data_IF_564848439630
#
_entry.id   IF_564848439630
#
_cell.length_a   1.000
_cell.length_b   1.000
_cell.length_c   1.000
_cell.angle_alpha   90.00
_cell.angle_beta   90.00
_cell.angle_gamma   90.00
#
_symmetry.space_group_name_H-M   'P 1'
#
loop_
_entity.id
_entity.type
_entity.pdbx_description
1 polymer ?
#
# COMPACT_ATOMS: atom_id res chain seq x y z
N UNK A 1 1.41 3.22 -9.93
CA UNK A 1 0.67 3.56 -8.94
C UNK A 1 0.29 2.54 -7.54
N UNK A 2 0.18 2.31 -6.59
CA UNK A 2 0.02 1.66 -5.57
C UNK A 2 -2.00 0.80 -5.99
N UNK A 3 -2.29 0.95 -6.30
CA UNK A 3 -3.79 0.33 -6.51
C UNK A 3 -3.95 0.34 -8.02
N UNK A 4 -5.29 -0.51 -8.40
CA UNK A 4 -5.55 -0.72 -10.24
C UNK A 4 -7.17 -0.31 -9.52
N UNK A 5 -7.82 0.25 -10.78
CA UNK A 5 -9.39 0.62 -10.64
C UNK A 5 -9.46 -0.94 -11.92
N UNK A 6 -10.73 -1.41 -11.29
CA UNK A 6 -11.35 -2.97 -11.99
C UNK A 6 -11.99 -1.99 -12.72
N UNK A 7 -12.67 -2.44 -13.57
CA UNK A 7 -13.60 -2.93 -14.65
C UNK A 7 -15.20 -1.91 -14.06
N UNK A 8 -15.23 -2.54 -12.80
CA UNK A 8 -16.67 -2.42 -11.89
C UNK A 8 -16.32 -0.80 -11.12
N UNK A 9 -15.55 -0.23 -11.32
CA UNK A 9 -15.15 1.26 -10.57
C UNK A 9 -13.99 0.83 -8.62
N UNK A 10 -14.10 -0.41 -8.81
CA UNK A 10 -13.26 -0.85 -7.13
C UNK A 10 -12.15 -0.49 -7.25
N UNK A 11 -11.53 -0.61 -6.10
CA UNK A 11 -9.74 -0.24 -5.87
C UNK A 11 -9.10 -1.24 -5.35
N UNK A 12 -8.31 -1.99 -6.50
CA UNK A 12 -7.42 -2.72 -5.73
C UNK A 12 -6.36 -2.54 -5.47
N UNK A 13 -6.08 -2.39 -4.39
CA UNK A 13 -4.68 -2.32 -3.65
C UNK A 13 -3.64 -3.56 -4.06
N UNK A 14 -2.04 -2.89 -4.50
CA UNK A 14 -1.09 -3.86 -5.02
C UNK A 14 -0.49 -3.73 -4.01
N UNK A 15 -0.51 -4.70 -3.25
CA UNK A 15 0.50 -4.95 -2.04
C UNK A 15 2.14 -4.92 -1.92
N UNK A 16 2.55 -5.78 -3.09
CA UNK A 16 3.72 -5.50 -3.55
C UNK A 16 4.71 -4.05 -4.44
N UNK A 17 3.37 -2.83 -4.37
CA UNK A 17 4.07 -1.40 -4.68
C UNK A 17 3.74 -0.97 -3.42
N UNK A 18 2.65 -1.09 -2.81
CA UNK A 18 2.77 -0.30 -1.86
C UNK A 18 3.90 -0.63 -0.37
N UNK A 19 4.33 -2.02 -0.44
CA UNK A 19 5.60 -2.45 0.22
C UNK A 19 6.54 -1.46 -0.07
N UNK A 20 7.13 -1.35 -1.18
CA UNK A 20 8.05 -0.30 -1.87
C UNK A 20 8.08 0.91 -1.55
N UNK A 21 6.61 1.84 -0.76
CA UNK A 21 6.58 2.43 -0.25
C UNK A 21 6.68 3.14 1.10
N UNK A 22 6.48 1.70 1.86
CA UNK A 22 6.40 1.47 3.30
C UNK A 22 7.84 1.27 3.56
N UNK A 23 8.37 0.58 3.08
CA UNK A 23 10.20 0.39 3.50
C UNK A 23 10.55 1.73 3.08
N UNK A 24 10.18 2.45 1.73
CA UNK A 24 10.93 3.83 1.29
C UNK A 24 10.28 4.95 2.37
N UNK A 25 9.33 5.09 2.98
CA UNK A 25 8.81 6.01 3.57
C UNK A 25 9.87 6.08 5.41
N UNK A 26 8.93 4.84 5.73
CA UNK A 26 9.45 4.54 7.07
C UNK A 26 10.34 4.24 7.03
N UNK A 27 11.54 3.98 6.44
CA UNK A 27 13.22 3.76 6.03
C UNK A 27 13.00 2.51 7.19
N UNK A 28 12.42 1.48 7.12
CA UNK A 28 12.35 0.35 7.65
C UNK A 28 12.69 -1.01 6.21
N UNK A 29 13.51 -2.12 6.72
CA UNK A 29 13.68 -2.92 5.56
C UNK A 29 12.57 -3.85 5.24
N UNK A 30 12.83 -4.64 4.65
CA UNK A 30 11.30 -5.32 3.73
C UNK A 30 10.73 -6.62 4.63
N UNK A 31 11.84 -7.21 5.62
CA UNK A 31 11.34 -8.28 6.50
C UNK A 31 10.49 -7.40 7.72
N UNK A 32 10.39 -6.40 7.81
CA UNK A 32 9.73 -5.97 8.96
C UNK A 32 7.80 -5.25 8.20
N UNK A 33 8.41 -5.36 7.00
CA UNK A 33 6.52 -5.03 6.28
C UNK A 33 6.42 -6.65 6.32
N UNK A 34 7.06 -7.40 5.86
CA UNK A 34 6.44 -8.85 5.36
C UNK A 34 6.11 -9.85 6.86
N UNK A 35 6.47 -8.61 8.03
CA UNK A 35 5.78 -8.92 9.52
C UNK A 35 4.39 -8.29 10.01
N UNK A 36 4.32 -7.30 9.34
CA UNK A 36 3.14 -6.86 10.18
C UNK A 36 1.91 -7.55 9.80
N UNK A 37 1.04 -7.62 10.86
CA UNK A 37 -0.11 -7.86 10.49
C UNK A 37 -0.79 -7.43 9.58
N UNK A 38 -2.00 -8.24 8.88
CA UNK A 38 -2.98 -7.63 7.87
C UNK A 38 -3.68 -6.74 7.65
N UNK A 39 -3.88 -6.42 8.78
CA UNK A 39 -4.66 -4.90 9.99
C UNK A 39 -3.95 -3.89 9.13
N UNK A 40 -2.84 -3.99 9.90
CA UNK A 40 -1.55 -2.56 9.82
C UNK A 40 -1.16 -2.36 8.31
N UNK A 41 -0.89 -3.70 7.73
CA UNK A 41 -0.25 -3.67 6.24
C UNK A 41 -1.81 -3.24 5.21
N UNK A 42 -2.96 -3.62 6.04
CA UNK A 42 -3.87 -3.03 4.93
C UNK A 42 -4.54 -1.58 5.28
N UNK A 43 -4.03 -1.11 6.70
CA UNK A 43 -4.12 0.60 6.93
C UNK A 43 -3.31 1.42 6.40
N UNK A 44 -1.85 0.74 6.65
CA UNK A 44 -0.77 1.44 5.58
C UNK A 44 -0.97 1.63 4.07
N UNK A 45 -1.34 0.59 3.47
CA UNK A 45 -1.78 0.66 1.86
C UNK A 45 -2.76 1.52 1.59
N UNK A 46 -3.88 1.80 2.47
CA UNK A 46 -5.01 3.04 2.26
C UNK A 46 -4.22 4.45 2.47
N UNK A 47 -3.30 4.23 3.28
CA UNK A 47 -2.42 6.05 3.49
C UNK A 47 -2.04 6.08 1.89
N UNK A 48 -1.16 4.81 1.82
CA UNK A 48 -0.61 5.37 0.39
C UNK A 48 -1.54 5.58 -1.01
N UNK A 49 -2.19 4.85 -1.03
CA UNK A 49 -2.96 5.25 -2.29
C UNK A 49 -4.22 6.15 -1.91
N UNK A 50 -4.34 6.39 -0.64
CA UNK A 50 -5.56 7.82 -0.24
C UNK A 50 -4.55 8.87 -1.08
N UNK A 51 -3.34 9.24 -0.74
CA UNK A 51 -2.46 9.94 -1.51
C UNK A 51 -2.58 10.64 -3.02
N UNK A 52 -2.52 9.17 -3.93
CA UNK A 52 -2.62 9.26 -4.89
C UNK A 52 -4.57 9.14 -5.52
N UNK A 53 -5.28 8.73 -4.88
CA UNK A 53 -6.85 9.18 -4.79
C UNK A 53 -7.41 10.22 -5.07
N UNK A 54 -6.42 11.73 -4.34
CA UNK A 54 -6.99 12.67 -3.53
C UNK A 54 -6.43 14.18 -4.92
N UNK A 55 -5.36 13.29 -5.57
CA UNK A 55 -4.51 14.22 -7.09
C UNK A 55 -5.50 14.33 -7.95
#
# INVERSE_FOLDING_TARGET
YPYQMNQDESVRLLAHVVSKYIVRLAKVPQSSVDQMSPADLNAAAWLVAGFFLQA
#
